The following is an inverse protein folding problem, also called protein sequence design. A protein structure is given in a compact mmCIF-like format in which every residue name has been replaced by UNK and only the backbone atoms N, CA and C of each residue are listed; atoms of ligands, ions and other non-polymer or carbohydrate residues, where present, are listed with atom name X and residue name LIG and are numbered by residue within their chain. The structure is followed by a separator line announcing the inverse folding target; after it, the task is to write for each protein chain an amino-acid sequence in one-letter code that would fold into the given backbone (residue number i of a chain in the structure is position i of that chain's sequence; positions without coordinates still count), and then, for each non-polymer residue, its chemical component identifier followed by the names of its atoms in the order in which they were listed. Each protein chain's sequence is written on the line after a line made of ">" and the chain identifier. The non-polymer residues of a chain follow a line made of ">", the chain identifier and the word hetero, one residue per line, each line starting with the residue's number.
data_IF_507639505391
#
_entry.id   IF_507639505391
#
_cell.length_a   1.000
_cell.length_b   1.000
_cell.length_c   1.000
_cell.angle_alpha   90.00
_cell.angle_beta   90.00
_cell.angle_gamma   90.00
#
_symmetry.space_group_name_H-M   'P 1'
#
loop_
_entity.id
_entity.type
_entity.pdbx_description
1 polymer ?
#
# COMPACT_ATOMS: atom_id res chain seq x y z
N UNK A 1 1.09 3.32 -19.87
CA UNK A 1 0.43 4.32 -19.18
C UNK A 1 -0.44 3.53 -18.53
N UNK A 2 -0.17 3.35 -17.43
CA UNK A 2 -0.54 2.43 -16.01
C UNK A 2 -0.84 3.84 -15.17
N UNK A 3 -2.82 3.79 -15.43
CA UNK A 3 -3.17 4.29 -14.22
C UNK A 3 -3.60 3.66 -13.56
N UNK A 4 -2.58 3.73 -12.37
CA UNK A 4 -3.31 3.31 -11.14
C UNK A 4 -4.19 3.94 -9.91
N UNK A 5 -5.23 3.75 -10.19
CA UNK A 5 -6.52 4.92 -9.86
C UNK A 5 -6.07 4.19 -8.49
N UNK A 6 -5.97 5.63 -7.59
CA UNK A 6 -5.48 6.08 -5.88
C UNK A 6 -6.76 5.87 -5.94
N UNK A 7 -7.30 4.63 -4.99
CA UNK A 7 -8.57 4.23 -4.32
C UNK A 7 -7.96 4.68 -2.86
N UNK A 8 -8.00 6.42 -2.48
CA UNK A 8 -8.39 6.67 -1.37
C UNK A 8 -8.69 5.56 -0.47
N UNK A 9 -8.24 4.72 0.52
CA UNK A 9 -8.81 4.14 1.14
C UNK A 9 -9.15 4.33 2.22
N UNK A 10 -9.94 5.13 2.73
CA UNK A 10 -10.52 5.81 3.53
C UNK A 10 -10.77 4.79 4.70
N UNK A 11 -9.87 4.81 6.07
CA UNK A 11 -10.04 4.29 7.11
C UNK A 11 -10.95 4.11 7.94
N UNK A 12 -11.97 3.30 8.41
CA UNK A 12 -13.00 3.01 9.52
C UNK A 12 -12.61 2.63 10.83
N UNK A 13 -11.19 2.75 11.51
CA UNK A 13 -11.06 2.93 12.90
C UNK A 13 -11.94 2.40 13.66
N UNK A 14 -13.10 3.37 13.65
CA UNK A 14 -14.11 3.14 14.75
C UNK A 14 -14.85 1.43 14.72
N UNK A 15 -14.75 0.76 13.77
CA UNK A 15 -15.70 -0.46 13.22
C UNK A 15 -14.44 -1.75 13.85
N UNK A 16 -13.18 -1.41 14.10
CA UNK A 16 -12.18 -2.04 14.21
C UNK A 16 -11.26 -2.08 16.08
N UNK A 17 -11.69 -1.08 16.62
CA UNK A 17 -10.94 -0.88 17.82
C UNK A 17 -11.91 -1.14 18.55
N UNK A 18 -12.14 -1.90 20.04
CA UNK A 18 -12.23 -2.40 20.71
C UNK A 18 -11.56 -2.48 21.63
N UNK A 19 -11.06 -2.17 22.87
CA UNK A 19 -10.45 -2.41 24.14
C UNK A 19 -9.25 -1.68 25.51
N UNK A 20 -9.44 -0.74 26.44
CA UNK A 20 -8.05 -0.41 26.53
C UNK A 20 -7.99 -1.19 28.15
N UNK A 21 -6.72 -0.99 28.18
CA UNK A 21 -6.13 -1.91 29.06
C UNK A 21 -6.73 -2.05 30.41
N UNK A 22 -7.41 -3.53 31.08
CA UNK A 22 -7.87 -2.98 32.21
C UNK A 22 -9.31 -3.34 32.18
N UNK A 23 -10.36 -2.22 31.82
CA UNK A 23 -11.66 -2.58 30.94
C UNK A 23 -12.27 -2.90 30.24
N UNK A 24 -11.10 -3.10 29.27
CA UNK A 24 -11.31 -3.30 27.59
C UNK A 24 -10.97 -4.09 27.21
N UNK A 25 -10.26 -5.16 27.78
CA UNK A 25 -10.72 -6.50 27.81
C UNK A 25 -11.70 -7.33 27.97
N UNK A 26 -12.38 -7.03 28.21
CA UNK A 26 -13.50 -7.31 28.93
C UNK A 26 -15.04 -6.77 27.58
N UNK A 27 -14.73 -5.50 27.08
CA UNK A 27 -15.36 -4.97 25.81
C UNK A 27 -14.94 -5.75 24.85
N UNK A 28 -13.60 -6.44 24.33
CA UNK A 28 -12.86 -7.33 23.27
C UNK A 28 -14.09 -8.44 23.12
N UNK A 29 -13.81 -9.20 24.46
CA UNK A 29 -14.24 -10.29 24.83
C UNK A 29 -16.41 -9.98 24.87
N UNK A 30 -16.62 -9.68 24.65
CA UNK A 30 -18.11 -8.97 24.21
C UNK A 30 -18.55 -9.39 23.31
N UNK A 31 -17.57 -8.43 22.19
CA UNK A 31 -17.93 -7.87 20.81
C UNK A 31 -17.42 -9.67 20.49
N UNK A 32 -16.45 -10.33 20.78
CA UNK A 32 -16.00 -11.59 19.97
C UNK A 32 -14.86 -11.65 19.47
N UNK A 33 -13.45 -10.63 19.96
CA UNK A 33 -12.91 -10.38 19.12
C UNK A 33 -11.29 -9.94 20.62
N UNK A 34 -10.38 -10.61 19.91
CA UNK A 34 -9.23 -11.22 20.62
C UNK A 34 -8.59 -9.89 20.48
N UNK A 35 -7.13 -9.59 21.59
CA UNK A 35 -6.43 -8.76 22.04
C UNK A 35 -5.64 -8.93 20.58
N UNK A 36 -5.12 -9.67 20.04
CA UNK A 36 -4.46 -10.16 18.86
C UNK A 36 -5.01 -9.70 17.64
N UNK A 37 -6.04 -9.99 17.50
CA UNK A 37 -7.23 -9.66 16.45
C UNK A 37 -7.27 -8.61 16.26
N UNK A 38 -7.41 -7.22 16.95
CA UNK A 38 -7.42 -5.84 17.23
C UNK A 38 -6.13 -5.51 16.75
N UNK A 39 -5.40 -6.03 17.12
CA UNK A 39 -3.81 -5.61 17.18
C UNK A 39 -3.05 -5.70 15.33
N UNK A 40 -4.32 -6.46 14.90
CA UNK A 40 -3.74 -7.01 13.60
C UNK A 40 -4.37 -6.30 13.23
N UNK A 41 -5.52 -5.82 13.18
CA UNK A 41 -6.34 -5.22 12.19
C UNK A 41 -6.21 -3.54 12.43
N UNK A 42 -5.72 -3.00 13.36
CA UNK A 42 -4.95 -1.59 13.30
C UNK A 42 -3.60 -1.70 12.49
N UNK A 43 -2.69 -3.02 12.54
CA UNK A 43 -2.01 -2.77 11.30
C UNK A 43 -2.37 -2.64 10.14
N UNK A 44 -3.69 -3.91 9.70
CA UNK A 44 -3.81 -3.85 8.61
C UNK A 44 -4.40 -2.21 7.94
N UNK A 45 -5.19 -1.47 8.46
CA UNK A 45 -5.87 -0.14 8.75
C UNK A 45 -4.66 0.94 8.42
N UNK A 46 -3.46 0.72 9.21
CA UNK A 46 -2.46 1.68 9.17
C UNK A 46 -1.92 1.55 7.79
N UNK A 47 -1.40 0.06 7.43
CA UNK A 47 -1.29 -0.49 6.27
C UNK A 47 -1.47 -0.06 4.86
N UNK A 48 -2.76 -0.18 4.89
CA UNK A 48 -3.55 -0.24 3.52
C UNK A 48 -4.74 0.20 3.53
N UNK A 49 -5.29 1.14 4.80
CA UNK A 49 -6.92 1.44 4.75
C UNK A 49 -7.67 0.40 4.84
N UNK A 50 -7.07 -0.96 4.86
CA UNK A 50 -8.32 -2.21 4.42
C UNK A 50 -8.55 -2.62 5.78
N UNK A 51 -10.00 -2.84 6.10
CA UNK A 51 -11.09 -3.08 7.64
C UNK A 51 -11.15 -4.99 7.23
N UNK A 52 -10.12 -5.59 7.99
CA UNK A 52 -11.19 -7.10 8.18
C UNK A 52 -12.25 -7.00 7.14
N UNK A 53 -12.55 -7.74 6.65
CA UNK A 53 -14.29 -8.30 6.26
C UNK A 53 -14.75 -8.90 7.21
N UNK A 54 -14.41 -9.62 8.38
CA UNK A 54 -15.35 -10.01 9.45
C UNK A 54 -15.83 -8.99 10.56
N UNK A 55 -15.93 -7.86 10.41
CA UNK A 55 -16.24 -6.73 11.38
C UNK A 55 -17.44 -5.99 10.49
N UNK A 56 -18.33 -5.52 11.05
CA UNK A 56 -18.63 -5.84 12.40
C UNK A 56 -18.62 -7.10 12.97
N UNK A 57 -18.25 -7.95 14.30
CA UNK A 57 -18.48 -9.26 14.86
C UNK A 57 -20.00 -9.85 14.87
N UNK A 58 -20.38 -11.00 15.15
CA UNK A 58 -21.96 -11.53 14.74
C UNK A 58 -22.12 -11.05 16.70
N UNK A 59 -21.60 -11.23 17.44
CA UNK A 59 -21.52 -10.57 18.89
C UNK A 59 -22.42 -8.72 19.15
N UNK A 60 -21.77 -8.16 18.43
CA UNK A 60 -21.33 -6.57 17.94
C UNK A 60 -23.17 -6.50 17.61
N UNK A 61 -23.46 -7.27 16.59
CA UNK A 61 -24.84 -7.00 16.09
C UNK A 61 -26.04 -7.37 16.91
N UNK A 62 -25.60 -8.66 18.34
CA UNK A 62 -26.50 -8.79 19.08
C UNK A 62 -26.62 -7.84 20.02
N UNK A 63 -25.72 -6.84 20.61
CA UNK A 63 -25.93 -5.91 20.97
C UNK A 63 -27.13 -4.64 20.75
N UNK A 64 -27.69 -3.73 21.98
CA UNK A 64 -28.68 -3.08 21.92
C UNK A 64 -27.60 -1.91 21.33
N UNK A 65 -28.40 -0.77 20.85
CA UNK A 65 -28.57 0.35 20.38
C UNK A 65 -27.17 1.36 20.95
N UNK A 66 -27.48 1.30 22.74
CA UNK A 66 -26.98 1.88 23.59
C UNK A 66 -25.30 1.39 23.96
N UNK A 67 -25.67 -0.36 23.58
CA UNK A 67 -24.18 -1.35 23.76
C UNK A 67 -23.29 -0.94 23.33
N UNK A 68 -23.93 -0.90 22.09
CA UNK A 68 -23.01 -0.55 20.86
C UNK A 68 -22.53 0.95 20.58
N UNK A 69 -23.12 1.61 21.07
CA UNK A 69 -22.39 3.28 20.78
C UNK A 69 -21.42 3.33 22.50
N UNK A 70 -21.72 2.64 23.78
CA UNK A 70 -20.91 2.54 24.50
C UNK A 70 -19.56 1.46 24.08
N UNK A 71 -19.63 0.08 23.66
CA UNK A 71 -18.61 -0.51 22.49
C UNK A 71 -17.91 0.47 22.09
N UNK A 72 -18.13 1.66 20.88
CA UNK A 72 -17.55 2.16 20.29
C UNK A 72 -16.68 3.36 20.62
N UNK A 73 -17.11 3.70 21.96
CA UNK A 73 -16.49 4.58 22.64
C UNK A 73 -15.44 3.94 22.91
N UNK A 74 -15.65 2.75 24.09
CA UNK A 74 -14.47 1.68 24.71
C UNK A 74 -13.84 1.24 23.64
N UNK A 75 -14.17 0.83 22.00
CA UNK A 75 -13.01 0.98 21.11
C UNK A 75 -12.08 2.19 21.26
N UNK A 76 -12.67 2.93 20.98
CA UNK A 76 -11.58 4.10 20.26
C UNK A 76 -10.68 4.70 21.52
N UNK A 77 -11.04 4.58 22.71
CA UNK A 77 -10.53 4.35 23.68
C UNK A 77 -8.81 3.82 24.07
N UNK A 78 -9.58 2.33 23.50
CA UNK A 78 -8.17 1.10 23.18
C UNK A 78 -7.23 1.45 22.32
N UNK A 79 -7.61 1.94 20.91
CA UNK A 79 -7.14 2.32 20.19
C UNK A 79 -6.09 3.16 20.80
N UNK A 80 -6.48 4.42 21.11
CA UNK A 80 -5.86 5.66 21.78
C UNK A 80 -4.71 4.74 22.84
N UNK A 81 -4.99 3.97 23.58
CA UNK A 81 -4.17 3.56 24.70
C UNK A 81 -2.99 2.19 24.29
N UNK A 82 -3.53 1.67 23.20
CA UNK A 82 -2.55 0.47 22.10
C UNK A 82 -1.46 1.12 21.23
N UNK A 83 -1.86 2.59 20.72
CA UNK A 83 -1.33 3.32 19.73
C UNK A 83 -0.16 4.04 20.50
N UNK A 84 -0.48 4.40 21.80
CA UNK A 84 0.67 5.25 22.73
C UNK A 84 1.50 3.95 23.17
N UNK A 85 1.19 2.74 23.23
CA UNK A 85 2.68 1.78 23.84
C UNK A 85 3.79 1.36 22.79
N UNK A 86 4.99 1.12 23.50
CA UNK A 86 6.00 1.11 23.09
C UNK A 86 5.88 -0.18 21.47
N UNK A 87 5.03 -1.38 21.44
CA UNK A 87 4.88 -2.41 21.14
C UNK A 87 4.59 -1.89 19.65
N UNK A 88 3.12 -0.60 19.62
CA UNK A 88 2.62 -0.14 18.91
C UNK A 88 3.87 0.68 17.62
N UNK A 89 4.29 1.60 18.42
CA UNK A 89 5.58 2.12 17.85
C UNK A 89 6.39 1.37 17.21
N UNK A 90 7.31 0.51 17.58
CA UNK A 90 8.26 -1.03 17.26
C UNK A 90 7.19 -1.51 15.77
N UNK A 91 6.12 -1.51 16.02
CA UNK A 91 5.11 -2.33 14.70
C UNK A 91 5.21 -1.46 13.63
N UNK A 92 4.82 -0.22 14.06
CA UNK A 92 4.71 1.03 13.36
C UNK A 92 6.15 1.48 12.11
N UNK A 93 7.57 1.46 13.32
CA UNK A 93 8.49 1.58 12.53
C UNK A 93 8.58 0.53 11.64
N UNK A 94 8.83 -0.67 12.08
CA UNK A 94 8.84 -1.78 11.25
C UNK A 94 7.49 -1.40 9.70
N UNK A 95 6.90 -1.16 9.50
CA UNK A 95 6.18 -1.31 8.69
C UNK A 95 6.42 -0.20 7.34
N UNK A 96 6.40 1.10 8.82
CA UNK A 96 7.60 2.10 7.72
C UNK A 96 8.46 1.70 7.03
N UNK A 97 9.32 0.80 7.41
CA UNK A 97 10.32 0.33 6.89
C UNK A 97 10.28 -0.84 5.77
N UNK A 98 9.71 -1.62 5.76
CA UNK A 98 9.32 -2.31 4.65
C UNK A 98 8.48 -1.53 3.56
N UNK A 99 7.92 -0.65 3.52
CA UNK A 99 7.66 0.17 2.59
C UNK A 99 8.44 1.47 1.99
N UNK A 100 9.11 1.48 2.42
CA UNK A 100 10.63 2.67 2.29
C UNK A 100 10.91 2.02 0.63
N UNK A 101 10.98 3.36 -0.15
CA UNK A 101 11.49 2.57 -1.45
C UNK A 101 12.72 2.43 -1.52
N UNK A 102 13.75 1.69 -2.35
CA UNK A 102 15.15 1.19 -2.35
C UNK A 102 15.51 2.36 -3.38
N UNK A 103 16.62 2.88 -2.97
CA UNK A 103 17.28 4.09 -4.15
C UNK A 103 17.75 2.86 -5.37
N UNK A 104 17.72 3.90 -6.26
CA UNK A 104 18.17 2.47 -7.77
C UNK A 104 20.19 2.76 -7.52
N UNK A 105 20.34 1.75 -7.41
CA UNK A 105 22.11 1.70 -7.40
C UNK A 105 22.56 1.44 -8.95
N UNK A 106 23.66 2.85 -8.85
CA UNK A 106 24.43 3.07 -10.13
C UNK A 106 26.04 2.78 -9.59
N UNK A 107 26.53 1.41 -10.22
CA UNK A 107 27.41 1.05 -10.73
C UNK A 107 28.49 2.37 -11.02
N UNK A 108 29.65 3.34 -10.77
CA UNK A 108 30.13 3.64 -11.15
C UNK A 108 29.39 5.12 -12.14
N UNK A 109 30.11 5.17 -13.44
CA UNK A 109 29.63 6.88 -13.71
C UNK A 109 28.71 6.27 -15.21
N UNK A 110 27.85 7.24 -16.14
CA UNK A 110 27.39 6.44 -16.93
C UNK A 110 28.39 5.96 -18.78
N UNK A 111 29.48 6.81 -18.26
CA UNK A 111 30.65 5.96 -19.27
C UNK A 111 30.99 5.04 -18.80
N UNK A 112 31.18 4.62 -17.38
CA UNK A 112 31.23 3.56 -16.70
C UNK A 112 30.77 2.51 -17.32
N UNK A 113 29.04 2.38 -16.93
CA UNK A 113 28.08 1.49 -17.76
C UNK A 113 28.34 1.40 -18.80
N UNK A 114 28.41 2.03 -20.19
CA UNK A 114 28.43 2.26 -21.48
C UNK A 114 29.78 1.21 -21.48
N UNK A 115 31.33 1.47 -21.24
CA UNK A 115 32.32 0.76 -21.03
C UNK A 115 31.94 -0.71 -20.70
N UNK A 116 31.24 -1.18 -19.30
CA UNK A 116 30.80 -2.25 -19.19
C UNK A 116 30.10 -3.03 -20.33
N UNK A 117 29.19 -2.56 -20.61
CA UNK A 117 27.97 -2.72 -22.03
C UNK A 117 29.11 -3.25 -23.35
N UNK A 118 30.18 -2.37 -23.61
CA UNK A 118 30.95 -2.47 -24.49
C UNK A 118 31.59 -4.01 -24.24
N UNK A 119 32.14 -4.03 -22.84
CA UNK A 119 32.89 -5.34 -22.67
C UNK A 119 32.28 -6.12 -22.72
N UNK A 120 31.07 -6.11 -22.22
CA UNK A 120 30.28 -7.28 -22.14
C UNK A 120 29.54 -8.03 -23.54
N UNK A 121 29.23 -7.05 -24.24
CA UNK A 121 28.77 -7.56 -26.05
C UNK A 121 30.53 -7.92 -26.59
N UNK A 122 31.09 -7.44 -26.62
CA UNK A 122 32.46 -7.93 -27.51
C UNK A 122 33.21 -9.34 -26.71
N UNK A 123 32.43 -9.34 -25.14
CA UNK A 123 33.05 -11.11 -24.44
C UNK A 123 31.70 -12.51 -25.30
N UNK A 124 30.29 -11.72 -25.42
CA UNK A 124 29.31 -12.17 -25.92
C UNK A 124 29.32 -12.86 -27.43
N UNK A 125 30.26 -11.80 -28.19
CA UNK A 125 30.70 -11.79 -29.39
C UNK A 125 31.80 -13.14 -29.57
N UNK A 126 32.82 -13.05 -28.61
CA UNK A 126 33.85 -14.05 -28.88
C UNK A 126 33.13 -15.61 -28.10
N UNK A 127 32.56 -15.50 -27.38
CA UNK A 127 31.66 -16.52 -26.56
C UNK A 127 31.28 -17.10 -28.34
N UNK A 128 30.25 -16.64 -28.93
CA UNK A 128 29.11 -16.54 -29.82
C UNK A 128 30.34 -17.42 -30.71
N UNK A 129 31.39 -16.97 -31.38
CA UNK A 129 32.56 -17.52 -32.01
C UNK A 129 33.17 -19.00 -31.61
N UNK A 130 33.12 -18.94 -30.62
CA UNK A 130 33.78 -20.69 -29.79
C UNK A 130 32.49 -21.37 -29.94
N UNK A 131 31.35 -20.77 -29.92
CA UNK A 131 30.35 -22.04 -29.84
C UNK A 131 29.29 -22.22 -31.16
N UNK A 132 30.09 -20.84 -32.62
CA UNK A 132 30.05 -21.84 -33.23
C UNK A 132 31.29 -22.92 -34.62
N UNK A 133 32.31 -22.33 -33.43
CA UNK A 133 33.21 -23.35 -33.99
C UNK A 133 33.12 -25.09 -33.43
N UNK A 134 32.27 -25.42 -32.30
CA UNK A 134 31.96 -26.76 -32.28
C UNK A 134 30.75 -27.06 -33.10
N UNK A 135 30.28 -26.38 -34.02
CA UNK A 135 28.95 -26.97 -34.64
C UNK A 135 29.69 -28.11 -36.16
N UNK A 136 28.50 -28.32 -36.44
CA UNK A 136 28.80 -29.39 -37.58
C UNK A 136 29.07 -28.43 -39.15
N UNK A 137 30.14 -28.95 -40.40
CA UNK A 137 30.35 -27.87 -41.08
C UNK A 137 29.06 -26.92 -42.13
N UNK A 138 27.83 -27.89 -42.17
CA UNK A 138 26.98 -27.54 -42.73
C UNK A 138 25.71 -26.33 -41.78
N UNK A 139 25.97 -26.65 -40.73
CA UNK A 139 24.97 -25.49 -39.80
C UNK A 139 26.24 -24.47 -39.39
N UNK A 140 27.36 -24.51 -39.51
CA UNK A 140 28.31 -23.36 -39.21
C UNK A 140 28.25 -22.54 -40.42
N UNK A 141 28.05 -22.85 -41.34
CA UNK A 141 27.92 -21.83 -42.98
C UNK A 141 27.11 -20.72 -43.08
N UNK A 142 25.80 -21.60 -42.63
CA UNK A 142 24.37 -20.33 -42.81
C UNK A 142 24.90 -19.58 -41.38
N UNK A 143 25.43 -19.65 -40.30
CA UNK A 143 25.30 -19.08 -38.95
C UNK A 143 26.73 -18.41 -39.28
N UNK A 144 27.75 -18.35 -40.07
CA UNK A 144 28.98 -17.69 -40.37
C UNK A 144 28.48 -15.98 -40.96
N UNK A 145 27.43 -16.80 -42.06
CA UNK A 145 27.05 -15.72 -42.62
C UNK A 145 25.81 -14.38 -42.00
N UNK A 146 25.22 -14.89 -41.62
CA UNK A 146 24.39 -14.40 -40.34
C UNK A 146 25.18 -13.49 -39.41
N UNK A 147 26.08 -14.20 -38.88
CA UNK A 147 27.26 -13.55 -37.70
C UNK A 147 28.08 -12.48 -38.46
N UNK A 148 28.08 -12.50 -39.91
CA UNK A 148 29.30 -11.90 -40.13
C UNK A 148 28.56 -10.64 -40.99
N UNK A 149 26.78 -10.53 -40.56
CA UNK A 149 25.87 -9.37 -41.77
C UNK A 149 25.92 -8.68 -40.34
N UNK A 150 25.56 -9.56 -39.37
CA UNK A 150 25.54 -8.89 -37.91
C UNK A 150 26.58 -8.10 -37.62
N UNK A 151 27.81 -8.72 -37.67
CA UNK A 151 29.23 -7.83 -37.26
C UNK A 151 29.63 -6.76 -38.53
N UNK A 152 28.69 -6.69 -39.26
CA UNK A 152 29.02 -5.37 -40.22
C UNK A 152 28.49 -4.48 -40.07
N UNK A 153 26.78 -4.71 -39.86
CA UNK A 153 25.53 -3.86 -39.12
C UNK A 153 26.41 -3.03 -37.18
N UNK A 154 27.09 -4.08 -37.10
CA UNK A 154 27.64 -3.83 -35.47
C UNK A 154 28.36 -2.91 -35.84
N UNK A 155 29.64 -3.08 -36.39
CA UNK A 155 30.43 -1.80 -36.74
C UNK A 155 30.03 -0.93 -37.69
N UNK A 156 29.03 -1.01 -38.63
CA UNK A 156 28.14 0.47 -38.64
C UNK A 156 27.58 1.61 -37.97
N UNK A 157 27.02 0.58 -36.19
CA UNK A 157 26.72 1.07 -35.17
C UNK A 157 27.63 1.47 -34.22
N UNK A 158 29.15 1.43 -34.51
CA UNK A 158 29.88 1.58 -33.43
C UNK A 158 30.68 3.06 -33.95
N UNK A 159 29.70 4.43 -34.40
CA UNK A 159 30.34 5.39 -34.74
C UNK A 159 30.32 6.00 -33.50
N UNK A 160 31.46 7.78 -33.34
CA UNK A 160 31.12 8.33 -32.33
C UNK A 160 29.74 8.75 -32.18
N UNK A 161 29.20 9.03 -32.88
CA UNK A 161 27.57 9.83 -32.73
C UNK A 161 26.87 8.62 -32.41
N UNK A 162 26.90 7.36 -32.73
CA UNK A 162 25.86 6.48 -32.16
C UNK A 162 26.43 5.90 -30.55
N UNK A 163 28.06 6.12 -30.19
CA UNK A 163 28.15 5.91 -28.98
C UNK A 163 27.78 7.14 -27.79
N UNK A 164 27.90 8.76 -28.29
CA UNK A 164 27.07 9.74 -27.73
C UNK A 164 25.64 9.47 -27.77
N UNK A 165 24.62 8.83 -28.52
CA UNK A 165 23.45 8.64 -28.65
C UNK A 165 22.97 7.41 -27.27
N UNK A 166 24.11 6.16 -27.51
CA UNK A 166 24.04 5.61 -25.89
C UNK A 166 24.37 5.91 -24.56
N UNK A 167 25.56 6.38 -24.72
CA UNK A 167 25.86 7.36 -23.36
C UNK A 167 24.75 8.34 -22.45
N UNK A 168 24.03 9.35 -23.61
CA UNK A 168 22.88 10.33 -23.75
C UNK A 168 21.71 9.45 -23.31
N UNK A 169 21.41 8.14 -23.67
CA UNK A 169 20.35 7.34 -23.35
C UNK A 169 20.27 6.84 -21.64
N UNK A 170 21.71 6.14 -21.20
CA UNK A 170 22.23 5.99 -20.17
C UNK A 170 21.89 7.00 -18.97
N UNK A 171 22.49 8.21 -19.70
CA UNK A 171 22.36 9.31 -18.68
C UNK A 171 20.93 9.94 -18.14
N UNK A 172 20.35 9.88 -19.46
CA UNK A 172 18.68 10.36 -19.11
C UNK A 172 17.46 8.94 -18.41
N UNK A 173 17.98 7.45 -18.51
CA UNK A 173 17.58 6.77 -17.67
C UNK A 173 17.70 7.27 -16.38
N UNK A 174 19.24 6.83 -16.14
CA UNK A 174 19.61 7.47 -14.86
C UNK A 174 19.11 8.52 -14.17
N UNK A 175 18.92 9.61 -14.63
CA UNK A 175 17.93 11.17 -14.26
C UNK A 175 16.53 10.63 -13.88
N UNK A 176 16.16 9.85 -14.82
CA UNK A 176 14.65 9.70 -14.80
C UNK A 176 14.38 8.72 -13.88
N UNK A 177 15.11 6.96 -13.54
CA UNK A 177 15.26 6.74 -12.25
C UNK A 177 15.46 7.37 -11.06
N UNK A 178 16.26 8.25 -10.55
CA UNK A 178 16.86 9.36 -9.78
C UNK A 178 15.24 9.81 -9.43
N UNK A 179 14.65 10.56 -10.46
CA UNK A 179 13.26 11.06 -10.31
C UNK A 179 12.32 10.26 -9.66
N UNK A 180 12.35 9.41 -10.15
CA UNK A 180 11.30 8.37 -9.84
C UNK A 180 11.14 8.04 -8.56
N UNK A 181 12.79 7.98 -7.52
CA UNK A 181 13.06 7.17 -6.95
C UNK A 181 12.32 8.56 -5.68
N UNK A 182 12.95 10.22 -5.79
CA UNK A 182 12.32 11.09 -5.00
C UNK A 182 10.48 11.14 -5.36
N UNK A 183 10.60 10.81 -6.15
CA UNK A 183 9.14 10.98 -6.24
C UNK A 183 8.32 9.96 -5.51
N UNK A 184 8.75 8.24 -5.29
CA UNK A 184 8.35 7.36 -4.92
C UNK A 184 8.49 7.75 -3.01
N UNK A 185 9.77 8.82 -2.78
CA UNK A 185 10.45 8.56 -1.18
C UNK A 185 9.25 9.85 -0.89
N UNK A 186 9.52 10.86 -1.53
CA UNK A 186 8.23 11.80 -1.00
C UNK A 186 6.63 11.32 -0.75
N UNK A 187 6.14 10.49 -1.95
CA UNK A 187 4.89 9.71 -1.40
C UNK A 187 4.83 8.75 -0.33
N UNK A 188 6.05 8.11 0.24
CA UNK A 188 6.43 7.23 1.13
C UNK A 188 6.21 8.39 2.07
N UNK A 189 7.28 9.73 2.49
CA UNK A 189 7.02 10.19 3.85
C UNK A 189 5.48 10.64 3.79
N UNK A 190 4.81 11.08 2.94
CA UNK A 190 3.95 11.63 3.40
C UNK A 190 2.62 10.49 3.73
N UNK A 191 2.28 9.01 3.14
CA UNK A 191 1.67 8.15 3.45
C UNK A 191 2.40 7.63 4.56
N UNK A 192 3.48 7.39 4.86
CA UNK A 192 4.31 7.12 6.02
C UNK A 192 4.66 7.92 6.98
N UNK A 193 3.94 8.96 7.53
CA UNK A 193 5.11 9.83 8.58
C UNK A 193 5.57 9.47 9.31
N UNK A 194 6.84 10.36 9.93
CA UNK A 194 7.80 10.13 10.45
C UNK A 194 7.26 9.60 12.12
N UNK A 195 6.40 10.11 12.75
CA UNK A 195 5.60 10.34 13.89
C UNK A 195 4.62 9.30 13.64
N UNK A 196 4.44 8.16 14.38
CA UNK A 196 3.05 6.63 14.71
C UNK A 196 1.42 8.22 14.73
N UNK A 197 1.85 9.40 15.33
CA UNK A 197 0.35 10.08 16.00
C UNK A 197 0.19 10.89 14.63
N UNK A 198 0.89 10.83 13.65
CA UNK A 198 0.73 11.53 12.44
C UNK A 198 0.11 10.76 11.57
N UNK A 199 0.30 9.07 11.80
CA UNK A 199 -0.13 8.23 11.02
C UNK A 199 -1.72 8.11 11.81
N UNK A 200 -1.45 7.89 13.13
CA UNK A 200 -3.08 7.84 13.60
C UNK A 200 -3.84 9.06 13.28
N UNK A 201 -3.59 10.15 13.50
CA UNK A 201 -4.41 11.64 13.17
C UNK A 201 -4.96 11.90 11.62
N UNK A 202 -4.21 11.05 10.58
CA UNK A 202 -4.57 11.07 9.50
C UNK A 202 -5.88 10.11 9.23
N UNK A 203 -5.31 8.99 9.38
CA UNK A 203 -6.21 7.35 9.26
C UNK A 203 -8.14 7.82 10.11
N UNK A 204 -7.77 8.63 11.37
CA UNK A 204 -8.88 9.52 12.34
C UNK A 204 -9.62 10.44 11.39
N UNK A 205 -9.12 11.15 10.77
CA UNK A 205 -9.66 12.22 9.83
C UNK A 205 -9.79 11.49 8.45
N UNK A 206 -9.16 10.85 7.75
CA UNK A 206 -9.65 10.09 6.94
C UNK A 206 -11.37 9.08 7.19
N UNK A 207 -11.31 8.37 8.68
CA UNK A 207 -12.12 7.56 9.38
C UNK A 207 -13.67 8.80 9.04
N UNK A 208 -13.56 10.44 9.52
CA UNK A 208 -14.46 11.23 9.78
C UNK A 208 -15.51 12.06 8.58
N UNK A 209 -13.99 11.82 7.53
CA UNK A 209 -14.58 12.08 6.11
C UNK A 209 -15.58 11.13 5.58
N UNK A 210 -14.74 10.01 5.33
CA UNK A 210 -15.38 8.91 4.92
C UNK A 210 -16.97 8.52 5.73
N UNK A 211 -17.48 8.91 6.58
CA UNK A 211 -18.44 8.64 8.03
C UNK A 211 -19.56 9.87 8.00
N UNK A 212 -19.22 10.97 7.26
CA UNK A 212 -19.75 11.99 7.33
C UNK A 212 -21.33 12.23 7.00
N UNK A 213 -21.73 10.68 5.68
CA UNK A 213 -23.06 11.16 5.02
C UNK A 213 -23.50 9.89 5.08
N UNK A 214 -23.02 8.88 6.50
CA UNK A 214 -24.11 7.96 6.17
C UNK A 214 -25.63 8.15 6.84
N UNK A 215 -26.22 7.50 5.50
CA UNK A 215 -28.00 7.60 5.51
C UNK A 215 -28.10 5.91 6.21
N UNK A 216 -28.57 6.23 7.80
CA UNK A 216 -28.79 4.83 8.48
C UNK A 216 -30.36 4.73 7.69
N UNK A 217 -30.99 5.38 6.90
CA UNK A 217 -32.43 5.07 6.48
C UNK A 217 -32.46 4.46 5.14
N UNK A 218 -31.34 3.91 4.49
CA UNK A 218 -30.60 3.71 3.49
C UNK A 218 -31.17 1.80 3.68
N UNK A 219 -32.23 1.40 2.32
CA UNK A 219 -32.68 -0.13 2.59
C UNK A 219 -31.74 -0.57 1.67
N UNK A 220 -32.11 -1.58 2.45
CA UNK A 220 -31.52 -3.30 2.11
C UNK A 220 -32.42 -4.03 0.93
N UNK A 221 -32.32 -4.58 0.60
CA UNK A 221 -32.72 -5.67 -0.41
C UNK A 221 -31.95 -7.15 -0.42
N UNK A 222 -32.80 -8.77 -0.66
CA UNK A 222 -31.80 -9.60 -0.60
C UNK A 222 -31.58 -9.83 -1.79
N UNK A 223 -30.72 -9.89 -2.32
CA UNK A 223 -30.28 -10.56 -3.73
C UNK A 223 -28.98 -11.66 -3.72
N UNK A 224 -29.19 -13.35 -3.97
CA UNK A 224 -28.61 -14.10 -3.98
C UNK A 224 -27.72 -14.60 -2.85
N UNK A 225 -28.63 -14.33 -1.72
CA UNK A 225 -28.54 -14.95 -0.15
C UNK A 225 -27.72 -13.86 0.41
N UNK A 226 -27.24 -11.91 -0.12
CA UNK A 226 -26.71 -11.42 0.35
C UNK A 226 -27.53 -10.05 0.51
N UNK A 227 -27.46 -9.44 1.47
CA UNK A 227 -28.08 -8.10 1.53
C UNK A 227 -27.54 -7.01 0.58
N UNK A 228 -27.98 -6.08 -0.04
CA UNK A 228 -27.43 -5.29 -1.08
C UNK A 228 -28.37 -4.28 -0.72
N UNK A 229 -27.62 -3.00 -0.97
CA UNK A 229 -28.40 -1.92 -0.81
C UNK A 229 -29.79 -1.43 -2.19
N UNK A 230 -30.58 -1.11 -2.45
CA UNK A 230 -31.35 -0.77 -3.05
C UNK A 230 -30.98 0.25 -4.00
N UNK A 231 -30.49 1.29 -3.68
CA UNK A 231 -29.84 2.25 -4.15
C UNK A 231 -28.55 1.62 -4.38
N UNK A 232 -27.96 1.89 -5.84
CA UNK A 232 -26.71 1.74 -6.66
C UNK A 232 -25.75 2.66 -5.84
N UNK A 233 -26.05 4.01 -5.54
CA UNK A 233 -24.86 4.68 -5.45
C UNK A 233 -24.47 4.40 -3.84
N UNK A 234 -25.15 3.53 -2.73
CA UNK A 234 -24.79 3.32 -1.75
C UNK A 234 -23.74 2.15 -2.22
N UNK A 235 -23.91 1.24 -3.05
CA UNK A 235 -23.24 0.00 -3.31
C UNK A 235 -21.90 0.47 -3.09
N UNK A 236 -21.37 1.83 -4.19
CA UNK A 236 -20.12 2.02 -4.16
C UNK A 236 -19.70 3.15 -3.37
N UNK A 237 -20.33 3.19 -2.05
CA UNK A 237 -19.75 3.90 -1.01
C UNK A 237 -18.87 3.00 -0.73
N UNK A 238 -17.51 3.86 -0.06
CA UNK A 238 -16.41 3.33 0.96
C UNK A 238 -16.55 2.25 1.55
N UNK A 239 -15.84 0.88 2.05
CA UNK A 239 -15.92 -0.25 3.11
C UNK A 239 -16.39 0.76 4.47
N UNK A 240 -15.39 1.69 4.84
CA UNK A 240 -16.09 2.59 5.78
C UNK A 240 -17.51 2.46 6.56
N UNK A 241 -18.23 3.18 5.34
CA UNK A 241 -19.36 3.95 5.33
C UNK A 241 -20.20 2.71 5.20
N UNK A 242 -20.30 1.84 4.82
CA UNK A 242 -20.63 0.90 4.90
C UNK A 242 -20.76 -0.18 6.36
N UNK A 243 -19.42 -0.07 6.76
CA UNK A 243 -19.23 -0.96 8.75
C UNK A 243 -19.96 0.03 8.97
N UNK A 244 -20.30 1.29 8.77
CA UNK A 244 -20.99 2.59 9.89
C UNK A 244 -22.24 2.13 9.41
N UNK A 245 -22.81 2.25 8.74
CA UNK A 245 -23.94 1.98 8.67
C UNK A 245 -24.41 0.45 9.20
N UNK A 246 -24.05 -0.45 8.59
CA UNK A 246 -24.41 -1.99 9.64
C UNK A 246 -23.72 -1.86 11.61
N UNK A 247 -22.72 -0.99 11.88
CA UNK A 247 -23.03 -0.94 12.98
C UNK A 247 -23.85 -0.20 13.79
N UNK A 248 -24.72 0.78 13.20
CA UNK A 248 -25.53 1.40 13.08
C UNK A 248 -25.86 2.80 13.95
N UNK A 249 -26.56 3.76 14.07
CA UNK A 249 -26.53 5.21 14.22
C UNK A 249 -26.02 5.77 15.46
N UNK A 250 -26.40 5.07 16.29
CA UNK A 250 -25.67 5.19 17.78
C UNK A 250 -23.99 4.98 18.05
N UNK A 251 -23.64 3.69 17.64
CA UNK A 251 -22.49 3.13 17.45
C UNK A 251 -21.17 4.56 16.51
N UNK A 252 -22.02 4.82 15.71
CA UNK A 252 -21.36 5.65 14.75
C UNK A 252 -21.26 6.97 15.20
N UNK A 253 -22.31 7.78 15.97
CA UNK A 253 -22.18 9.02 16.16
C UNK A 253 -21.31 9.00 17.61
N UNK A 254 -21.21 7.75 18.49
CA UNK A 254 -20.58 7.64 19.43
C UNK A 254 -19.15 7.57 18.89
N UNK A 255 -18.55 6.99 17.78
CA UNK A 255 -17.35 6.53 17.95
C UNK A 255 -16.80 8.15 16.95
N UNK A 256 -17.69 8.42 16.12
CA UNK A 256 -17.35 10.10 15.73
C UNK A 256 -16.93 10.98 16.57
N UNK A 257 -17.74 11.23 17.60
CA UNK A 257 -17.63 12.07 18.47
C UNK A 257 -16.25 11.71 19.61
N UNK A 258 -15.90 10.35 19.98
CA UNK A 258 -14.45 10.16 20.11
C UNK A 258 -13.26 10.40 19.64
N UNK A 259 -13.49 10.09 18.69
CA UNK A 259 -11.99 9.85 17.35
C UNK A 259 -12.11 11.89 17.08
N UNK A 260 -12.85 12.38 17.61
CA UNK A 260 -13.17 13.66 17.19
C UNK A 260 -12.67 14.89 18.39
N UNK A 261 -12.67 14.17 19.84
CA UNK A 261 -11.99 14.51 20.63
C UNK A 261 -10.75 13.88 20.74
N UNK A 262 -10.18 12.90 20.58
CA UNK A 262 -9.23 12.31 20.49
C UNK A 262 -8.17 13.35 19.36
N UNK A 263 -8.23 13.51 18.26
CA UNK A 263 -7.69 14.72 16.89
C UNK A 263 -7.69 15.96 18.03
N UNK A 264 -8.85 16.55 18.43
CA UNK A 264 -8.10 17.64 19.57
C UNK A 264 -6.54 17.66 20.34
N UNK A 265 -7.04 16.51 21.34
CA UNK A 265 -5.61 15.76 21.79
C UNK A 265 -4.22 15.83 21.41
N UNK A 266 -4.43 15.38 20.07
CA UNK A 266 -3.27 15.11 19.21
C UNK A 266 -2.85 16.55 18.36
N UNK A 267 -3.32 17.62 18.47
CA UNK A 267 -2.94 18.91 17.91
C UNK A 267 -3.56 18.99 16.44
N UNK A 268 -4.95 18.07 16.09
CA UNK A 268 -5.53 17.94 14.92
C UNK A 268 -6.49 19.12 14.76
#
# INVERSE_FOLDING_TARGET
>A
MNRFARRAGAACIAAVVFGAVGFAADVLSQIGITAAVAKEAVASVINSGIINPGLPSQAFKLLSPAQRADAATAGVAWLKAYTATPEFTQQYARLRNNHKPEAPKFEGTSEDELKKADADRAQQSEESKKALASLPPDQRKQIEEAMKQAQETLAQADTPEMRKTRLDEITARRAQETKDYEQALAAWQRDYPESPTDAIAKRLREFLIATADVDFNAKLKPVDGRMLFENSVYQNKAQPWKLCFRAGKEATTAARATVQAWLKEIGG
#
